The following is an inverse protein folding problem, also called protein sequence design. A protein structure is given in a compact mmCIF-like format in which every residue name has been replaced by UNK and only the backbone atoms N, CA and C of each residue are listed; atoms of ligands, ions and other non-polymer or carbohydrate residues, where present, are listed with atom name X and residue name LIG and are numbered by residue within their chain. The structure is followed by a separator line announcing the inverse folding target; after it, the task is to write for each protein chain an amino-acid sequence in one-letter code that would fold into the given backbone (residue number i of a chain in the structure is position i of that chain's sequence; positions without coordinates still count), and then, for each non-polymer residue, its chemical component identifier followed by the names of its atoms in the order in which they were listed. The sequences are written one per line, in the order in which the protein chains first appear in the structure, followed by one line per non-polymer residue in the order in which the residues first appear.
data_IF_906854864299
#
_entry.id   IF_906854864299
#
_cell.length_a   1.000
_cell.length_b   1.000
_cell.length_c   1.000
_cell.angle_alpha   90.00
_cell.angle_beta   90.00
_cell.angle_gamma   90.00
#
_symmetry.space_group_name_H-M   'P 1'
#
loop_
_entity.id
_entity.type
_entity.pdbx_description
1 polymer ?
#
# COMPACT_ATOMS: atom_id res chain seq x y z
N UNK A 1 7.47 12.72 -10.72
CA UNK A 1 7.03 11.36 -11.70
C UNK A 1 6.93 11.36 -12.90
N UNK A 2 7.56 10.43 -13.67
CA UNK A 2 7.52 10.74 -15.23
C UNK A 2 6.76 9.20 -15.57
N UNK A 3 5.81 9.05 -16.67
CA UNK A 3 5.49 7.73 -16.70
C UNK A 3 6.41 6.91 -16.91
N UNK A 4 7.52 7.08 -17.56
CA UNK A 4 8.41 5.98 -17.49
C UNK A 4 8.98 5.76 -16.36
N UNK A 5 8.94 6.39 -15.38
CA UNK A 5 9.55 6.40 -13.88
C UNK A 5 8.41 5.32 -13.78
N UNK A 6 7.35 5.82 -13.45
CA UNK A 6 5.66 4.92 -12.78
C UNK A 6 5.81 3.42 -13.52
N UNK A 7 6.26 3.32 -14.72
CA UNK A 7 6.14 2.23 -15.57
C UNK A 7 6.87 1.20 -14.86
N UNK A 8 8.00 1.81 -14.84
CA UNK A 8 9.29 0.97 -14.93
C UNK A 8 9.22 0.73 -13.19
N UNK A 9 8.70 1.20 -12.12
CA UNK A 9 7.95 0.83 -10.82
C UNK A 9 7.21 -0.35 -11.13
N UNK A 10 6.10 -0.36 -11.90
CA UNK A 10 5.17 -0.83 -11.63
C UNK A 10 5.82 -2.31 -12.82
N UNK A 11 6.67 -2.38 -13.48
CA UNK A 11 7.76 -3.38 -14.03
C UNK A 11 8.22 -4.59 -12.99
N UNK A 12 8.80 -4.00 -11.92
CA UNK A 12 9.35 -4.50 -11.21
C UNK A 12 8.55 -4.88 -9.63
N UNK A 13 7.70 -4.92 -9.80
CA UNK A 13 6.50 -5.71 -9.05
C UNK A 13 6.02 -6.94 -9.04
N UNK A 14 6.45 -8.07 -8.26
CA UNK A 14 6.07 -8.98 -8.45
C UNK A 14 4.52 -9.59 -7.85
N UNK A 15 3.86 -10.45 -8.76
CA UNK A 15 2.40 -10.60 -8.34
C UNK A 15 2.63 -12.13 -7.88
N UNK A 16 1.48 -12.57 -7.11
CA UNK A 16 1.47 -13.81 -6.79
C UNK A 16 -0.18 -13.75 -7.01
N UNK A 17 -0.07 -15.71 -7.80
CA UNK A 17 -1.54 -16.02 -7.85
C UNK A 17 -2.05 -16.63 -6.69
N UNK A 18 -2.59 -16.19 -6.11
CA UNK A 18 -3.26 -16.74 -5.10
C UNK A 18 -4.86 -17.02 -4.68
N UNK A 19 -5.47 -18.10 -5.34
CA UNK A 19 -6.86 -18.40 -5.11
C UNK A 19 -7.65 -18.03 -6.67
N UNK A 20 -6.66 -18.20 -7.79
CA UNK A 20 -7.14 -17.56 -8.99
C UNK A 20 -7.09 -16.30 -9.23
N UNK A 21 -6.55 -15.25 -7.92
CA UNK A 21 -6.73 -14.02 -8.13
C UNK A 21 -4.72 -13.55 -8.45
N UNK A 22 -4.55 -12.03 -8.95
CA UNK A 22 -3.08 -11.97 -8.79
C UNK A 22 -3.16 -10.68 -8.09
N UNK A 23 -1.97 -10.89 -6.52
CA UNK A 23 -2.23 -10.25 -6.06
C UNK A 23 -0.67 -9.46 -5.92
N UNK A 24 -0.61 -8.01 -5.94
CA UNK A 24 0.41 -7.63 -5.81
C UNK A 24 1.16 -7.86 -3.77
N UNK A 25 1.75 -8.04 -3.41
CA UNK A 25 2.59 -8.22 -2.47
C UNK A 25 3.09 -6.99 -1.66
N UNK A 26 2.36 -6.61 -0.53
CA UNK A 26 2.74 -5.62 0.26
C UNK A 26 4.33 -4.76 0.62
N UNK A 27 5.11 -5.70 0.33
CA UNK A 27 6.40 -5.14 0.39
C UNK A 27 7.03 -4.80 -0.83
N UNK A 28 6.17 -6.09 -1.84
CA UNK A 28 6.46 -5.13 -3.16
C UNK A 28 5.73 -3.52 -4.03
N UNK A 29 4.97 -3.50 -3.27
CA UNK A 29 4.38 -1.99 -3.65
C UNK A 29 5.17 -0.65 -2.62
N UNK A 30 5.45 -1.38 -1.55
CA UNK A 30 6.40 -0.43 -0.68
C UNK A 30 7.57 0.28 -1.77
N UNK A 31 8.25 -1.28 -2.38
CA UNK A 31 9.15 -0.81 -3.10
C UNK A 31 9.09 0.13 -4.25
N UNK A 32 8.23 0.14 -4.78
CA UNK A 32 7.61 0.71 -5.67
C UNK A 32 7.51 2.15 -5.49
N UNK A 33 6.68 2.66 -4.42
CA UNK A 33 6.42 3.66 -3.89
C UNK A 33 7.92 4.22 -3.44
N UNK A 34 9.21 3.51 -2.79
CA UNK A 34 10.50 4.37 -3.28
C UNK A 34 11.23 4.65 -4.13
N UNK A 35 10.79 4.04 -4.55
CA UNK A 35 11.08 4.07 -6.73
C UNK A 35 10.22 5.31 -6.72
N UNK A 36 9.20 5.33 -6.61
CA UNK A 36 8.64 6.82 -7.05
C UNK A 36 8.83 7.96 -6.22
N UNK A 37 8.89 7.85 -5.10
CA UNK A 37 8.78 9.21 -3.74
C UNK A 37 10.15 8.64 -3.15
N UNK A 38 11.06 8.84 -3.38
CA UNK A 38 12.69 8.59 -2.69
C UNK A 38 12.31 9.40 -1.11
N UNK A 39 11.80 10.58 -0.67
CA UNK A 39 11.91 11.09 -0.16
C UNK A 39 10.29 11.49 0.89
N UNK A 40 9.55 10.31 0.08
CA UNK A 40 8.07 10.00 0.72
C UNK A 40 8.12 9.49 2.03
N UNK A 41 6.79 9.30 2.38
CA UNK A 41 6.69 9.01 3.97
C UNK A 41 5.62 7.63 4.02
N UNK A 42 5.38 6.85 4.20
CA UNK A 42 4.44 5.74 4.61
C UNK A 42 4.24 5.51 6.59
N UNK A 43 3.46 6.43 6.81
CA UNK A 43 3.09 6.56 8.62
C UNK A 43 2.06 5.71 8.99
N UNK A 44 2.18 4.65 9.86
CA UNK A 44 0.92 4.07 10.24
C UNK A 44 0.47 4.08 12.19
N UNK A 45 -0.80 4.50 12.24
CA UNK A 45 -1.36 4.86 13.33
C UNK A 45 -2.40 3.76 14.26
N UNK A 46 -1.89 3.59 15.16
CA UNK A 46 -3.01 2.82 16.07
C UNK A 46 -4.39 3.53 16.07
N UNK A 47 -5.45 3.97 15.38
CA UNK A 47 -6.89 4.20 15.51
C UNK A 47 -7.39 3.88 17.37
N UNK A 48 -7.49 2.70 17.02
CA UNK A 48 -8.26 2.18 18.15
C UNK A 48 -8.00 0.27 18.22
N UNK A 49 -7.71 0.02 19.78
CA UNK A 49 -7.49 -1.01 19.71
C UNK A 49 -7.70 -1.53 21.06
N UNK A 50 -8.64 -3.17 21.48
CA UNK A 50 -9.24 -3.37 22.52
C UNK A 50 -10.24 -4.86 22.18
N UNK A 51 -10.36 -5.42 23.08
CA UNK A 51 -10.89 -6.75 23.08
C UNK A 51 -10.62 -7.99 22.22
N UNK A 52 -9.10 -7.53 21.88
CA UNK A 52 -8.46 -8.64 20.86
C UNK A 52 -8.72 -7.94 19.09
N UNK A 53 -9.30 -6.57 19.08
CA UNK A 53 -9.13 -6.13 17.82
C UNK A 53 -8.18 -5.05 17.68
N UNK A 54 -8.06 -4.64 16.44
CA UNK A 54 -7.20 -3.63 16.13
C UNK A 54 -7.35 -2.82 15.11
N UNK A 55 -7.39 -1.16 14.76
CA UNK A 55 -7.59 -0.80 13.87
C UNK A 55 -6.97 -0.11 13.71
N UNK A 56 -5.94 -0.01 12.47
CA UNK A 56 -4.56 1.37 12.11
C UNK A 56 -5.18 1.87 10.68
N UNK A 57 -4.77 2.81 10.45
CA UNK A 57 -4.40 3.86 9.26
C UNK A 57 -3.52 3.91 9.19
N UNK A 58 -2.73 3.70 8.25
CA UNK A 58 -1.60 4.22 7.27
C UNK A 58 -1.83 5.20 6.32
N UNK A 59 -0.59 6.27 6.18
CA UNK A 59 -0.97 7.25 5.85
C UNK A 59 0.43 7.27 4.68
N UNK A 60 0.24 7.68 3.48
CA UNK A 60 1.04 7.73 2.56
C UNK A 60 1.52 9.32 1.78
N UNK A 61 2.44 9.70 1.69
CA UNK A 61 2.71 11.54 1.49
C UNK A 61 4.22 11.23 0.36
N UNK A 62 3.75 12.09 -0.56
CA UNK A 62 5.06 12.04 -1.44
C UNK A 62 5.88 12.90 -0.89
N UNK A 63 6.89 13.40 -2.03
CA UNK A 63 8.25 13.69 -1.29
C UNK A 63 8.28 15.14 -1.01
N UNK A 64 6.82 15.91 -1.13
CA UNK A 64 6.60 17.34 -0.74
C UNK A 64 5.99 16.91 0.40
N UNK A 65 5.56 15.77 1.32
CA UNK A 65 4.49 15.90 2.18
C UNK A 65 3.44 15.68 1.96
N UNK A 66 2.88 15.88 0.69
CA UNK A 66 1.28 15.97 0.48
C UNK A 66 1.07 14.89 0.25
N UNK A 67 -0.98 14.53 1.40
CA UNK A 67 -0.73 12.88 1.26
C UNK A 67 -1.38 12.58 0.16
N UNK A 68 -0.93 11.31 -0.47
CA UNK A 68 -1.17 10.32 -1.48
C UNK A 68 -2.54 9.75 -1.25
N UNK A 69 -2.36 9.05 -0.12
CA UNK A 69 -3.90 8.21 -0.09
C UNK A 69 -3.54 7.72 1.25
N UNK A 70 -4.71 7.39 2.11
CA UNK A 70 -4.94 6.87 3.60
C UNK A 70 -5.38 5.25 3.27
N UNK A 71 -5.13 4.27 4.06
CA UNK A 71 -5.80 3.31 3.98
C UNK A 71 -6.23 2.70 5.07
N UNK A 72 -7.30 2.44 5.62
CA UNK A 72 -7.69 1.71 7.03
C UNK A 72 -7.58 0.07 7.00
N UNK A 73 -7.06 -0.41 7.77
CA UNK A 73 -7.55 -1.85 8.31
C UNK A 73 -7.99 -1.76 9.74
N UNK A 74 -8.85 -3.47 9.74
CA UNK A 74 -8.65 -3.74 11.18
C UNK A 74 -8.54 -5.32 11.21
N UNK A 75 -7.92 -5.98 12.32
CA UNK A 75 -7.85 -7.25 12.27
C UNK A 75 -8.25 -7.79 13.91
N UNK A 76 -8.60 -9.09 14.24
CA UNK A 76 -9.24 -9.61 15.23
C UNK A 76 -8.22 -10.87 15.30
N UNK A 77 -7.60 -10.56 16.57
CA UNK A 77 -7.05 -11.60 17.26
C UNK A 77 -7.44 -13.19 16.84
N UNK A 78 -8.83 -13.28 17.31
CA UNK A 78 -9.05 -14.92 17.14
C UNK A 78 -9.89 -15.11 15.97
N UNK A 79 -9.17 -14.23 14.46
CA UNK A 79 -10.48 -14.47 13.72
C UNK A 79 -9.64 -15.77 13.06
N UNK A 80 -8.21 -16.21 12.93
CA UNK A 80 -7.49 -17.41 12.62
C UNK A 80 -6.51 -17.77 13.21
N UNK A 81 -5.21 -18.61 12.70
CA UNK A 81 -4.50 -19.23 13.62
C UNK A 81 -3.17 -18.03 13.47
N UNK A 82 -3.08 -17.51 12.41
CA UNK A 82 -2.15 -16.57 12.25
C UNK A 82 -2.30 -15.28 13.01
N UNK A 83 -3.14 -14.80 13.48
CA UNK A 83 -3.82 -14.03 14.00
C UNK A 83 -3.96 -13.72 15.38
N UNK A 84 -3.93 -14.98 16.11
CA UNK A 84 -3.53 -15.24 17.24
C UNK A 84 -1.93 -14.64 17.79
N UNK A 85 -1.03 -14.61 16.77
CA UNK A 85 -0.07 -14.15 17.44
C UNK A 85 0.98 -12.62 16.48
N UNK A 86 0.00 -12.19 15.86
CA UNK A 86 0.61 -11.58 14.39
C UNK A 86 -0.55 -10.76 14.20
N UNK A 87 -1.95 -10.47 14.57
CA UNK A 87 -2.63 -9.71 14.32
C UNK A 87 -2.55 -8.51 14.29
N UNK A 88 -1.58 -7.79 15.22
CA UNK A 88 -1.21 -6.26 15.13
C UNK A 88 -0.54 -5.78 13.76
N UNK A 89 0.66 -7.16 13.09
CA UNK A 89 1.37 -6.69 12.31
C UNK A 89 0.68 -6.72 11.21
N UNK A 90 -0.50 -7.99 11.03
CA UNK A 90 -1.23 -8.28 10.15
C UNK A 90 -1.81 -6.90 9.74
N UNK A 91 -2.60 -6.30 10.28
CA UNK A 91 -3.30 -5.07 10.45
C UNK A 91 -2.41 -4.07 9.46
N UNK A 92 -1.44 -3.65 10.80
CA UNK A 92 -0.46 -2.74 9.70
C UNK A 92 0.03 -3.13 8.32
N UNK A 93 0.44 -4.56 8.11
CA UNK A 93 0.47 -4.94 6.56
C UNK A 93 -0.43 -4.56 5.53
N UNK A 94 -1.51 -4.93 6.15
CA UNK A 94 -3.22 -4.52 5.53
C UNK A 94 -3.63 -2.98 5.14
N UNK A 95 -2.92 -2.31 6.05
CA UNK A 95 -3.26 -0.82 5.78
C UNK A 95 -2.15 -0.16 5.00
N UNK A 96 -1.50 -0.63 5.42
CA UNK A 96 -0.33 0.00 4.31
C UNK A 96 -0.83 -0.65 3.04
N UNK A 97 -1.23 -1.53 2.81
CA UNK A 97 -1.34 -2.16 1.36
C UNK A 97 -2.61 -1.60 0.62
N UNK A 98 -3.43 -0.99 1.57
CA UNK A 98 -4.54 -0.96 1.30
C UNK A 98 -4.14 0.77 0.52
N UNK A 99 -3.57 1.64 1.58
CA UNK A 99 -2.75 2.84 0.87
C UNK A 99 -2.38 2.97 -0.31
N UNK A 100 -1.27 2.10 0.08
CA UNK A 100 -0.49 2.17 -1.78
C UNK A 100 -1.24 1.78 -2.71
N UNK A 101 -2.25 0.71 -2.64
CA UNK A 101 -3.10 0.58 -3.29
C UNK A 101 -3.87 1.93 -4.34
N UNK A 102 -4.73 2.51 -3.31
CA UNK A 102 -4.90 3.61 -3.04
C UNK A 102 -4.14 5.19 -4.06
N UNK A 103 -3.04 4.95 -3.27
CA UNK A 103 -2.09 5.87 -4.40
C UNK A 103 -1.77 5.60 -5.74
N UNK A 104 -2.42 4.14 -6.36
CA UNK A 104 -2.30 3.68 -7.54
C UNK A 104 -1.03 3.41 -7.94
N UNK A 105 0.13 2.97 -7.14
CA UNK A 105 1.67 2.94 -7.70
C UNK A 105 1.39 1.41 -8.66
N UNK A 106 0.20 0.53 -8.46
CA UNK A 106 0.43 -0.52 -9.48
C UNK A 106 -0.58 -1.25 -10.02
N UNK A 107 -1.84 -0.42 -9.24
CA UNK A 107 -3.35 -0.62 -10.29
C UNK A 107 -3.11 0.52 -11.37
N UNK A 108 -2.90 1.53 -11.55
CA UNK A 108 -3.59 2.40 -12.47
C UNK A 108 -3.21 2.08 -14.00
N UNK A 109 -4.13 1.75 -14.65
CA UNK A 109 -3.64 1.55 -16.14
C UNK A 109 -3.25 2.18 -16.74
N UNK A 110 -2.17 1.64 -18.04
CA UNK A 110 -0.78 2.58 -18.84
C UNK A 110 -1.81 4.14 -19.44
N UNK A 111 -2.65 3.85 -19.50
CA UNK A 111 -3.47 5.30 -20.82
C UNK A 111 -3.87 6.29 -19.29
N UNK A 112 -3.90 5.62 -18.19
CA UNK A 112 -4.18 6.65 -17.49
C UNK A 112 -3.25 7.55 -16.82
N UNK A 113 -2.21 6.38 -16.48
CA UNK A 113 -0.41 6.91 -16.48
C UNK A 113 0.10 7.93 -17.36
N UNK A 114 -0.28 7.79 -18.55
CA UNK A 114 0.25 8.88 -19.61
C UNK A 114 -0.33 9.97 -19.84
N UNK A 115 -1.59 9.88 -19.05
CA UNK A 115 -2.65 11.35 -19.03
C UNK A 115 -1.68 12.43 -18.10
N UNK A 116 -1.48 11.58 -16.92
CA UNK A 116 -0.91 12.29 -15.76
C UNK A 116 0.49 13.11 -16.35
N UNK A 117 1.25 11.96 -16.69
CA UNK A 117 2.66 12.76 -17.49
C UNK A 117 2.80 13.74 -18.36
N UNK A 118 1.23 13.54 -19.18
CA UNK A 118 1.42 14.81 -20.28
C UNK A 118 0.69 16.43 -19.16
N UNK A 119 0.28 15.83 -18.90
CA UNK A 119 0.04 17.48 -17.79
C UNK A 119 0.87 17.65 -16.80
N UNK A 120 1.81 17.16 -16.81
CA UNK A 120 3.12 17.73 -15.95
C UNK A 120 4.08 18.32 -16.61
#
# INVERSE_FOLDING_TARGET
MTFEELQKANETLSTMDIKGKDYVLVNERVKAFRMLFPNGSIATDIIDMHDGVVVMKATIRDDDGEILATGLAYEKESSNYINKTSYIENCETSAVGRALGLSGAELIPLSHLMRKCKTR
#
